data_IF_246658271167
#
_entry.id   IF_246658271167
#
_cell.length_a   1.000
_cell.length_b   1.000
_cell.length_c   1.000
_cell.angle_alpha   90.00
_cell.angle_beta   90.00
_cell.angle_gamma   90.00
#
_symmetry.space_group_name_H-M   'P 1'
#
loop_
_entity.id
_entity.type
_entity.pdbx_description
1 polymer ?
#
# COMPACT_ATOMS: atom_id res chain seq x y z
N UNK A 1 -30.24 7.62 -4.64
CA UNK A 1 -29.04 6.89 -4.49
C UNK A 1 -27.82 7.78 -5.43
N UNK A 2 -26.91 8.01 -4.84
CA UNK A 2 -25.31 8.49 -5.36
C UNK A 2 -25.03 6.90 -5.71
N UNK A 3 -24.53 7.31 -7.13
CA UNK A 3 -23.37 6.17 -7.63
C UNK A 3 -22.07 6.22 -6.95
N UNK A 4 -21.41 5.67 -6.54
CA UNK A 4 -19.96 6.22 -6.04
C UNK A 4 -18.77 5.17 -6.71
N UNK A 5 -18.21 5.90 -7.19
CA UNK A 5 -17.01 4.70 -7.61
C UNK A 5 -15.82 4.23 -6.80
N UNK A 6 -15.53 2.83 -6.08
CA UNK A 6 -14.51 2.96 -5.42
C UNK A 6 -13.40 2.62 -6.21
N UNK A 7 -11.82 3.15 -5.60
CA UNK A 7 -10.89 2.09 -6.05
C UNK A 7 -10.62 0.84 -5.38
N UNK A 8 -10.52 -0.33 -5.61
CA UNK A 8 -10.00 -1.76 -5.33
C UNK A 8 -8.90 -1.69 -5.27
N UNK A 9 -8.04 -2.10 -4.91
CA UNK A 9 -6.32 -2.28 -4.45
C UNK A 9 -6.34 -4.00 -4.65
N UNK A 10 -6.04 -4.33 -5.20
CA UNK A 10 -5.68 -6.38 -4.99
C UNK A 10 -4.57 -6.58 -5.13
N UNK A 11 -4.59 -7.72 -4.50
CA UNK A 11 -3.09 -8.51 -4.09
C UNK A 11 -2.18 -8.15 -3.06
N UNK A 12 -1.09 -7.91 -3.45
CA UNK A 12 0.00 -7.39 -2.90
C UNK A 12 0.34 -5.96 -3.31
N UNK A 13 -0.55 -5.52 -3.83
CA UNK A 13 -0.29 -3.99 -4.19
C UNK A 13 -1.01 -2.94 -3.51
N UNK A 14 -0.25 -1.67 -3.32
CA UNK A 14 -0.50 -0.47 -2.47
C UNK A 14 -0.96 0.65 -3.63
N UNK A 15 -1.65 1.36 -3.24
CA UNK A 15 -2.35 2.94 -3.89
C UNK A 15 -1.24 3.93 -3.35
N UNK A 16 -0.81 4.59 -4.21
CA UNK A 16 0.19 6.25 -3.38
C UNK A 16 -0.45 7.24 -3.82
N UNK A 17 -0.52 8.12 -2.86
CA UNK A 17 -0.50 9.55 -3.75
C UNK A 17 0.81 10.03 -3.89
N UNK A 18 1.23 10.62 -4.77
CA UNK A 18 2.66 11.34 -4.77
C UNK A 18 3.00 12.35 -4.24
N UNK A 19 3.80 13.00 -2.79
CA UNK A 19 4.08 13.78 -1.82
C UNK A 19 4.58 14.62 -3.20
N UNK A 20 4.27 15.90 -3.17
CA UNK A 20 4.70 17.12 -3.68
C UNK A 20 6.12 17.52 -3.34
N UNK A 21 6.84 17.94 -4.16
CA UNK A 21 8.25 17.93 -3.73
C UNK A 21 8.44 19.32 -2.33
N UNK A 22 7.51 20.19 -2.06
CA UNK A 22 7.34 20.86 -1.09
C UNK A 22 6.78 20.58 0.56
N UNK A 23 6.30 18.98 0.19
CA UNK A 23 5.79 18.43 1.30
C UNK A 23 6.77 17.58 2.68
N UNK A 24 7.91 18.32 1.99
CA UNK A 24 8.83 17.72 3.43
C UNK A 24 8.53 17.21 4.69
N UNK A 25 7.55 18.20 5.17
CA UNK A 25 7.31 17.95 6.40
C UNK A 25 6.22 16.80 7.22
N UNK A 26 5.70 16.48 5.95
CA UNK A 26 4.18 15.55 6.62
C UNK A 26 4.86 14.33 6.79
N UNK A 27 5.83 13.58 6.38
CA UNK A 27 6.29 12.00 6.41
C UNK A 27 7.83 12.12 7.49
N UNK A 28 7.87 13.34 7.35
CA UNK A 28 9.24 13.34 8.35
C UNK A 28 10.72 12.75 7.13
N UNK A 29 10.24 12.78 6.28
CA UNK A 29 11.55 11.61 5.22
C UNK A 29 12.41 13.01 4.52
N UNK A 30 13.51 12.89 4.52
CA UNK A 30 13.89 13.83 3.57
C UNK A 30 14.92 12.96 2.88
N UNK A 31 14.90 12.90 1.42
CA UNK A 31 15.38 12.15 0.01
C UNK A 31 16.40 13.60 -0.01
N UNK A 32 17.57 13.18 -0.74
CA UNK A 32 18.64 14.38 -0.65
C UNK A 32 18.20 14.08 -2.33
N UNK A 33 18.69 15.71 -2.60
CA UNK A 33 18.46 15.77 -4.37
C UNK A 33 18.79 14.81 -5.11
N UNK A 34 20.14 14.27 -5.19
CA UNK A 34 21.06 13.50 -5.86
C UNK A 34 20.46 12.14 -5.74
N UNK A 35 19.55 11.53 -5.04
CA UNK A 35 18.58 10.57 -5.43
C UNK A 35 17.97 10.96 -5.67
N UNK A 36 16.52 11.96 -5.45
CA UNK A 36 15.68 11.87 -7.06
C UNK A 36 15.82 12.56 -8.27
N UNK A 37 17.57 12.85 -8.41
CA UNK A 37 17.70 13.47 -9.66
C UNK A 37 18.13 12.21 -10.45
N UNK A 38 18.33 11.00 -9.44
CA UNK A 38 18.41 10.08 -10.37
C UNK A 38 16.78 9.25 -10.34
N UNK A 39 16.28 9.61 -10.02
CA UNK A 39 14.67 9.18 -9.96
C UNK A 39 14.54 7.90 -9.74
N UNK A 40 15.31 6.94 -8.32
CA UNK A 40 15.65 5.77 -8.18
C UNK A 40 14.88 5.76 -7.19
N UNK A 41 14.08 6.68 -6.23
CA UNK A 41 13.35 6.36 -5.19
C UNK A 41 11.80 7.47 -5.30
N UNK A 42 10.88 7.38 -5.03
CA UNK A 42 10.15 8.17 -4.09
C UNK A 42 9.79 7.71 -2.95
N UNK A 43 8.87 8.80 -2.57
CA UNK A 43 7.76 8.89 -1.50
C UNK A 43 6.61 9.54 -1.55
N UNK A 44 5.42 8.97 -1.00
CA UNK A 44 3.96 9.16 -1.06
C UNK A 44 3.43 8.91 0.13
N UNK A 45 2.19 9.44 -0.12
CA UNK A 45 0.85 8.61 1.39
C UNK A 45 0.07 7.34 0.80
N UNK A 46 0.13 6.31 1.61
CA UNK A 46 -0.58 5.49 1.18
C UNK A 46 -2.18 5.25 1.46
N UNK A 47 -2.62 5.62 0.53
CA UNK A 47 -4.55 5.73 0.46
C UNK A 47 -5.22 4.60 0.58
N UNK A 48 -5.06 3.55 0.32
CA UNK A 48 -5.09 2.16 -0.01
C UNK A 48 -4.61 1.20 -0.29
N UNK A 49 -4.49 -0.16 0.56
CA UNK A 49 -3.92 -1.25 0.07
C UNK A 49 -4.47 -2.12 -0.06
N UNK A 50 -4.00 -3.22 -1.06
CA UNK A 50 -4.45 -4.77 -1.11
C UNK A 50 -4.77 -5.58 0.07
N UNK A 51 -5.43 -6.54 -0.07
CA UNK A 51 -5.85 -7.63 0.96
C UNK A 51 -4.21 -8.62 1.13
N UNK A 52 -3.45 -8.56 0.79
CA UNK A 52 -2.07 -9.19 0.71
C UNK A 52 -2.10 -10.08 -0.45
N UNK A 53 -1.15 -11.04 0.23
CA UNK A 53 -0.33 -12.59 -0.01
C UNK A 53 -1.24 -13.50 -0.11
N UNK A 54 -1.76 -14.23 -1.19
CA UNK A 54 -2.27 -15.38 -1.13
C UNK A 54 -1.86 -16.55 -0.95
N UNK A 55 -2.34 -17.07 0.24
CA UNK A 55 -1.70 -18.54 0.61
C UNK A 55 -2.79 -19.70 0.70
N UNK A 56 -2.10 -21.03 0.63
CA UNK A 56 -3.57 -21.94 0.87
C UNK A 56 -3.96 -21.81 2.47
N UNK A 57 -5.19 -21.86 2.45
CA UNK A 57 -5.46 -21.75 3.68
C UNK A 57 -4.80 -23.22 4.66
N UNK A 58 -4.46 -23.45 5.63
CA UNK A 58 -4.38 -24.31 6.10
C UNK A 58 -5.50 -24.95 7.25
N UNK A 59 -6.51 -24.41 7.39
CA UNK A 59 -7.55 -25.01 7.98
C UNK A 59 -8.47 -25.32 6.98
N UNK A 60 -8.26 -25.15 5.80
CA UNK A 60 -9.44 -25.93 4.35
C UNK A 60 -8.89 -27.35 4.84
N UNK A 61 -10.70 -28.14 5.20
CA UNK A 61 -10.47 -29.70 4.66
C UNK A 61 -11.69 -29.87 3.93
N UNK A 62 -11.23 -30.49 2.81
CA UNK A 62 -12.67 -31.28 2.06
C UNK A 62 -13.17 -31.93 2.83
N UNK A 63 -13.17 -32.83 3.82
CA UNK A 63 -13.39 -33.74 4.55
C UNK A 63 -14.85 -33.73 5.00
N UNK A 64 -15.04 -32.56 5.29
CA UNK A 64 -16.12 -32.00 6.45
C UNK A 64 -17.55 -31.08 5.62
N UNK A 65 -17.96 -32.03 5.01
CA UNK A 65 -19.12 -31.70 3.80
C UNK A 65 -20.43 -31.00 4.80
N UNK A 66 -20.23 -31.49 6.22
CA UNK A 66 -21.71 -30.88 6.85
C UNK A 66 -21.21 -29.26 7.63
N UNK A 67 -19.79 -29.31 7.33
CA UNK A 67 -19.28 -27.76 8.25
C UNK A 67 -19.38 -26.87 7.31
N UNK A 68 -19.67 -25.50 7.70
CA UNK A 68 -19.60 -24.32 6.88
C UNK A 68 -18.48 -24.20 5.93
N UNK A 69 -18.86 -23.82 4.52
CA UNK A 69 -17.57 -23.59 3.49
C UNK A 69 -17.08 -22.61 4.25
N UNK A 70 -15.57 -23.00 3.97
CA UNK A 70 -14.15 -22.69 4.31
C UNK A 70 -13.56 -22.06 3.06
N UNK A 71 -13.41 -20.73 2.81
CA UNK A 71 -12.53 -20.22 1.76
C UNK A 71 -10.87 -21.56 1.61
N UNK A 72 -10.90 -22.09 0.34
CA UNK A 72 -9.45 -22.66 0.39
C UNK A 72 -8.31 -21.53 0.36
N UNK A 73 -8.71 -20.25 0.19
CA UNK A 73 -7.20 -19.49 0.02
C UNK A 73 -7.21 -18.45 1.70
N UNK A 74 -6.05 -18.00 1.77
CA UNK A 74 -6.06 -17.11 2.68
C UNK A 74 -5.28 -16.17 2.20
N UNK A 75 -5.90 -14.93 2.83
CA UNK A 75 -4.35 -13.61 2.65
C UNK A 75 -3.57 -12.91 4.15
N UNK A 76 -2.44 -13.25 3.64
CA UNK A 76 -1.73 -12.33 4.79
C UNK A 76 -1.44 -11.09 4.14
N UNK A 77 -1.89 -10.03 5.77
CA UNK A 77 -2.12 -8.61 5.07
C UNK A 77 -0.29 -8.12 4.44
N UNK A 78 -0.21 -7.08 3.97
CA UNK A 78 0.77 -6.28 3.81
C UNK A 78 1.21 -5.72 5.13
N UNK A 79 2.71 -5.34 5.21
CA UNK A 79 3.51 -4.89 5.90
C UNK A 79 2.66 -3.39 6.20
N UNK A 80 2.29 -2.80 5.01
CA UNK A 80 2.04 -1.21 4.58
C UNK A 80 0.23 -1.42 5.17
N UNK A 81 0.22 0.00 5.50
CA UNK A 81 -1.26 0.06 5.61
C UNK A 81 -1.42 1.73 5.30
N UNK A 82 -2.83 1.78 5.41
CA UNK A 82 -3.20 2.93 4.82
C UNK A 82 -2.68 4.29 6.01
N UNK A 83 -2.36 5.16 5.20
CA UNK A 83 -1.96 6.47 6.25
C UNK A 83 -0.57 6.32 6.38
N UNK A 84 0.14 5.18 6.01
CA UNK A 84 1.31 5.57 6.33
C UNK A 84 2.15 6.24 5.07
N UNK A 85 3.37 6.34 5.12
CA UNK A 85 4.23 7.24 4.28
C UNK A 85 4.99 5.72 3.55
N UNK A 86 5.50 5.86 2.49
CA UNK A 86 6.31 5.04 2.00
C UNK A 86 7.33 5.60 1.03
N UNK A 87 8.13 5.00 1.30
CA UNK A 87 9.57 4.52 0.50
C UNK A 87 9.69 3.88 -0.36
N UNK A 88 9.64 3.97 -1.69
CA UNK A 88 9.53 3.12 -2.60
C UNK A 88 10.25 2.77 -4.25
N UNK A 89 10.86 2.09 -4.77
CA UNK A 89 11.43 2.33 -6.34
C UNK A 89 10.68 2.63 -7.46
N UNK A 90 10.81 4.07 -7.56
CA UNK A 90 9.88 4.70 -8.49
C UNK A 90 10.06 3.74 -10.01
N UNK A 91 10.65 2.91 -10.53
CA UNK A 91 10.55 2.71 -11.65
C UNK A 91 9.68 1.51 -11.67
N UNK A 92 9.70 0.67 -10.36
CA UNK A 92 8.32 0.00 -10.49
C UNK A 92 6.99 0.33 -9.98
N UNK A 93 6.80 1.02 -9.97
CA UNK A 93 5.34 1.69 -9.68
C UNK A 93 5.05 2.47 -11.24
N UNK A 94 3.30 2.05 -10.98
CA UNK A 94 2.85 2.25 -11.87
C UNK A 94 1.83 3.39 -11.71
N UNK A 95 1.48 4.76 -12.80
CA UNK A 95 0.88 6.12 -12.54
C UNK A 95 0.07 5.77 -13.36
N UNK A 96 -1.33 6.05 -12.76
CA UNK A 96 -2.59 6.50 -13.13
C UNK A 96 -3.35 7.69 -12.53
N UNK A 97 -4.09 8.29 -13.09
CA UNK A 97 -5.30 8.85 -12.86
C UNK A 97 -6.74 8.36 -12.67
N UNK A 98 -7.53 8.91 -11.60
CA UNK A 98 -8.77 8.27 -11.52
C UNK A 98 -9.39 9.72 -11.27
N UNK A 99 -10.26 9.68 -11.55
CA UNK A 99 -11.06 11.22 -10.97
C UNK A 99 -10.26 12.95 -10.73
N UNK A 100 -9.55 13.14 -11.94
CA UNK A 100 -8.42 13.94 -12.03
C UNK A 100 -7.55 13.92 -11.13
N UNK A 101 -7.39 13.60 -10.29
CA UNK A 101 -6.34 12.50 -9.15
C UNK A 101 -5.20 11.82 -9.84
N UNK A 102 -3.49 12.09 -9.63
CA UNK A 102 -2.77 10.94 -9.89
C UNK A 102 -2.79 10.17 -8.20
N UNK A 103 -1.86 8.93 -9.25
CA UNK A 103 -1.42 7.66 -8.14
C UNK A 103 -0.66 7.29 -8.52
N UNK A 104 -0.07 6.48 -8.02
CA UNK A 104 0.71 5.06 -8.38
C UNK A 104 0.25 4.24 -7.61
N UNK A 105 0.47 2.77 -8.82
CA UNK A 105 0.33 1.30 -7.85
C UNK A 105 1.84 1.09 -7.66
N UNK A 106 1.76 0.41 -6.27
CA UNK A 106 3.34 0.11 -6.36
C UNK A 106 2.85 -1.40 -5.62
N UNK A 107 3.72 -2.60 -5.78
CA UNK A 107 3.77 -3.34 -4.94
C UNK A 107 4.36 -3.43 -3.66
N UNK A 108 4.21 -4.32 -3.19
CA UNK A 108 4.89 -3.92 -1.71
C UNK A 108 6.27 -4.73 -1.71
N UNK A 109 6.63 -5.44 -2.93
CA UNK A 109 8.23 -5.55 -2.69
C UNK A 109 9.06 -4.11 -3.23
N UNK A 110 8.09 -3.48 -3.65
CA UNK A 110 8.95 -2.37 -3.76
C UNK A 110 9.35 -0.97 -2.60
N UNK A 111 8.08 -1.31 -1.92
CA UNK A 111 8.65 -0.76 -0.57
C UNK A 111 9.89 -0.87 0.03
N UNK A 112 10.98 0.51 0.15
CA UNK A 112 11.64 0.29 0.99
C UNK A 112 11.84 0.77 2.69
N UNK A 113 10.61 1.66 2.69
CA UNK A 113 10.40 1.82 3.78
C UNK A 113 9.36 2.76 4.46
N UNK A 114 9.04 2.62 5.46
CA UNK A 114 7.37 2.79 5.73
C UNK A 114 7.63 4.19 6.99
N UNK A 115 6.71 5.01 7.17
CA UNK A 115 7.07 5.54 8.09
C UNK A 115 5.66 5.80 9.01
N UNK A 116 5.40 5.95 10.20
CA UNK A 116 3.98 5.80 10.45
C UNK A 116 3.96 6.60 11.68
N UNK A 117 2.97 6.98 11.86
CA UNK A 117 2.26 7.85 13.21
C UNK A 117 2.29 6.80 14.49
N UNK A 118 3.10 7.53 15.53
CA UNK A 118 2.99 6.14 16.35
C UNK A 118 2.55 7.30 17.90
N UNK A 119 1.36 6.90 18.52
CA UNK A 119 1.20 7.72 19.69
C UNK A 119 2.17 7.13 21.04
N UNK A 120 2.63 8.32 21.35
CA UNK A 120 3.56 7.75 22.37
C UNK A 120 2.96 8.52 24.09
N UNK A 121 2.47 7.91 24.89
CA UNK A 121 2.40 8.31 26.10
C UNK A 121 3.59 9.16 26.63
N UNK A 122 3.05 10.61 26.81
CA UNK A 122 4.17 11.44 27.46
C UNK A 122 4.28 11.07 28.59
N UNK A 123 5.25 10.82 29.68
CA UNK A 123 5.12 10.72 30.78
C UNK A 123 5.56 11.91 31.61
#
# INVERSE_FOLDING_TARGET
MILRKQMIVVGDKILVQLDEEHDKTKSGLYLPPSVREKEKVATGRVVKVGPGYVIPNPNFTDDEPWSAPKDPMRYIPLQTREGDYAMFLREQAIEIEFEEQKYLIVPQSAVLMLVRDEMKEDL
#
